data_IF_319458478109
#
_entry.id   IF_319458478109
#
_cell.length_a   1.000
_cell.length_b   1.000
_cell.length_c   1.000
_cell.angle_alpha   90.00
_cell.angle_beta   90.00
_cell.angle_gamma   90.00
#
_symmetry.space_group_name_H-M   'P 1'
#
loop_
_entity.id
_entity.type
_entity.pdbx_description
1 polymer ?
#
# COMPACT_ATOMS: atom_id res chain seq x y z
N UNK A 1 3.23 33.89 -32.65
CA UNK A 1 3.89 34.25 -31.79
C UNK A 1 5.27 35.28 -31.65
N UNK A 2 5.76 35.58 -30.78
CA UNK A 2 7.45 36.23 -30.87
C UNK A 2 8.31 35.67 -30.95
N UNK A 3 9.18 35.50 -31.66
CA UNK A 3 10.31 34.84 -32.11
C UNK A 3 11.35 35.79 -31.58
N UNK A 4 12.19 34.59 -30.28
CA UNK A 4 13.24 34.80 -29.44
C UNK A 4 14.58 35.34 -30.63
N UNK A 5 14.64 36.36 -30.62
CA UNK A 5 16.46 36.50 -31.06
C UNK A 5 17.57 37.21 -30.73
N UNK A 6 18.65 36.28 -30.82
CA UNK A 6 19.71 36.78 -29.99
C UNK A 6 20.65 37.62 -31.36
N UNK A 7 21.00 39.31 -30.64
CA UNK A 7 22.03 39.39 -31.77
C UNK A 7 23.21 39.16 -31.71
N UNK A 8 23.99 39.08 -32.73
CA UNK A 8 25.47 38.72 -33.02
C UNK A 8 26.58 39.76 -32.12
N UNK A 9 25.98 40.62 -32.74
CA UNK A 9 26.80 41.81 -32.43
C UNK A 9 27.02 42.22 -30.88
N UNK A 10 25.77 42.46 -30.57
CA UNK A 10 26.07 42.79 -28.67
C UNK A 10 25.05 41.49 -27.82
N UNK A 11 24.84 40.60 -28.38
CA UNK A 11 24.75 39.14 -27.67
C UNK A 11 23.08 39.70 -26.76
N UNK A 12 22.53 40.86 -26.66
CA UNK A 12 20.83 40.73 -26.14
C UNK A 12 20.00 40.31 -26.78
N UNK A 13 19.34 39.31 -25.87
CA UNK A 13 17.53 38.63 -26.42
C UNK A 13 16.98 39.72 -26.70
N UNK A 14 16.30 39.69 -27.51
CA UNK A 14 14.94 40.33 -27.48
C UNK A 14 13.70 39.51 -28.68
N UNK A 15 12.73 40.03 -28.44
CA UNK A 15 11.47 39.43 -29.15
C UNK A 15 11.05 40.08 -29.87
N UNK A 16 10.70 39.56 -31.43
CA UNK A 16 10.46 39.86 -32.65
C UNK A 16 9.42 39.49 -32.84
N UNK A 17 8.23 40.42 -33.38
CA UNK A 17 7.35 40.07 -34.04
C UNK A 17 6.87 38.87 -35.29
N UNK A 18 6.57 37.75 -35.80
CA UNK A 18 6.68 36.53 -36.64
C UNK A 18 6.30 37.59 -38.05
N UNK A 19 6.14 38.73 -38.24
CA UNK A 19 5.86 39.82 -39.33
C UNK A 19 7.54 39.56 -39.98
N UNK A 20 8.36 39.48 -39.02
CA UNK A 20 9.83 39.64 -39.50
C UNK A 20 10.38 38.58 -39.81
N UNK A 21 10.17 37.65 -39.74
CA UNK A 21 10.55 36.16 -39.45
C UNK A 21 11.57 35.97 -41.16
N UNK A 22 12.88 35.55 -41.29
CA UNK A 22 13.41 35.61 -42.08
C UNK A 22 13.76 37.04 -42.98
N UNK A 23 13.22 38.46 -42.49
CA UNK A 23 14.04 39.60 -42.71
C UNK A 23 15.08 40.20 -42.03
N UNK A 24 16.24 40.87 -42.81
CA UNK A 24 16.99 41.52 -42.31
C UNK A 24 16.58 43.32 -41.41
N UNK A 25 16.99 42.85 -40.58
CA UNK A 25 16.44 44.68 -39.76
C UNK A 25 17.40 44.84 -38.62
N UNK A 26 17.60 46.12 -38.36
CA UNK A 26 18.74 46.93 -37.56
C UNK A 26 18.43 46.40 -36.03
N UNK A 27 18.99 45.62 -35.18
CA UNK A 27 19.01 45.48 -33.71
C UNK A 27 18.79 47.11 -33.20
N UNK A 28 17.48 46.39 -31.93
CA UNK A 28 17.19 47.82 -31.44
C UNK A 28 17.99 48.52 -30.17
N UNK A 29 19.13 47.48 -29.81
CA UNK A 29 20.33 48.18 -28.94
C UNK A 29 21.29 48.56 -29.89
N UNK A 30 21.60 48.04 -30.85
CA UNK A 30 23.19 48.28 -31.15
C UNK A 30 22.75 48.76 -32.60
N UNK A 31 21.60 48.88 -33.60
CA UNK A 31 21.78 49.06 -34.71
C UNK A 31 22.49 48.13 -35.55
N UNK A 32 23.22 46.96 -35.53
CA UNK A 32 24.30 46.20 -36.26
C UNK A 32 22.29 45.45 -36.82
N UNK A 33 23.11 45.02 -38.28
CA UNK A 33 21.87 44.43 -39.17
C UNK A 33 22.26 42.75 -38.99
N UNK A 34 20.67 42.20 -38.46
CA UNK A 34 20.89 41.05 -37.70
C UNK A 34 19.61 40.35 -38.72
N UNK A 35 19.44 39.24 -38.83
CA UNK A 35 18.87 38.10 -39.67
C UNK A 35 17.96 37.68 -38.52
N UNK A 36 16.76 37.73 -38.92
CA UNK A 36 15.39 37.51 -38.12
C UNK A 36 15.64 35.58 -38.65
N UNK A 37 15.28 34.62 -37.74
CA UNK A 37 14.97 33.11 -38.35
C UNK A 37 13.88 33.10 -38.94
N UNK A 38 13.82 32.23 -40.12
CA UNK A 38 12.65 31.59 -40.85
C UNK A 38 11.79 31.09 -39.97
N UNK A 39 10.27 31.32 -40.27
CA UNK A 39 9.49 30.43 -39.92
C UNK A 39 9.94 28.95 -39.74
N UNK A 40 10.20 28.75 -41.16
CA UNK A 40 9.89 27.26 -41.16
C UNK A 40 11.60 26.29 -40.82
N UNK A 41 11.85 26.89 -39.76
CA UNK A 41 12.88 25.96 -39.01
C UNK A 41 12.57 26.66 -37.33
N UNK A 42 11.11 26.14 -37.43
CA UNK A 42 10.38 25.16 -36.23
C UNK A 42 10.59 24.27 -36.10
N UNK A 43 11.03 23.76 -35.19
CA UNK A 43 11.85 21.99 -35.40
C UNK A 43 10.83 21.71 -34.77
N UNK A 44 9.46 21.02 -35.54
CA UNK A 44 8.49 19.99 -35.13
C UNK A 44 9.54 19.18 -34.64
N UNK A 45 9.04 18.71 -33.23
CA UNK A 45 9.76 17.25 -32.59
C UNK A 45 8.71 16.71 -32.71
N UNK A 46 8.85 15.80 -33.54
CA UNK A 46 7.79 14.78 -34.17
C UNK A 46 7.69 13.60 -32.53
N UNK A 47 7.38 13.53 -32.16
CA UNK A 47 7.11 12.46 -31.09
C UNK A 47 7.34 11.10 -32.03
N UNK A 48 8.24 10.14 -31.73
CA UNK A 48 8.30 9.15 -32.06
C UNK A 48 7.39 8.42 -32.76
N UNK A 49 6.89 7.89 -33.71
CA UNK A 49 5.81 7.37 -33.99
C UNK A 49 5.53 5.58 -33.18
N UNK A 50 4.70 5.93 -32.65
CA UNK A 50 3.90 4.43 -31.84
C UNK A 50 4.14 3.58 -32.89
N UNK A 51 5.37 2.48 -32.19
CA UNK A 51 5.58 1.55 -33.11
C UNK A 51 4.60 -0.07 -32.81
N UNK A 52 3.87 -0.59 -34.03
CA UNK A 52 3.40 -1.55 -33.60
C UNK A 52 1.87 -1.67 -34.26
N UNK A 53 0.86 -2.86 -34.23
CA UNK A 53 -0.55 -2.77 -35.11
C UNK A 53 -1.14 -1.93 -34.01
N UNK A 54 -2.43 -1.19 -34.84
CA UNK A 54 -3.51 -0.13 -34.17
C UNK A 54 -4.34 -1.20 -33.93
N UNK A 55 -5.22 -0.78 -32.88
CA UNK A 55 -6.48 -1.07 -32.61
C UNK A 55 -7.34 -0.71 -33.75
N UNK A 56 -9.01 -0.67 -33.84
CA UNK A 56 -9.44 -0.22 -34.38
C UNK A 56 -9.93 1.34 -34.13
N UNK A 57 -9.55 1.47 -32.85
CA UNK A 57 -9.95 3.00 -31.97
C UNK A 57 -8.58 3.62 -32.21
N UNK A 58 -7.52 3.23 -33.11
CA UNK A 58 -6.43 4.05 -33.79
C UNK A 58 -5.18 3.81 -32.18
N UNK A 59 -5.40 3.25 -31.24
CA UNK A 59 -4.43 3.14 -30.60
C UNK A 59 -3.51 1.56 -30.27
N UNK A 60 -2.43 2.00 -29.93
CA UNK A 60 -1.21 0.99 -30.39
C UNK A 60 -1.52 -0.61 -29.31
N UNK A 61 -1.62 -1.41 -29.88
CA UNK A 61 -1.66 -2.70 -29.10
C UNK A 61 -1.12 -3.23 -28.46
N UNK A 62 0.00 -2.74 -28.51
CA UNK A 62 1.46 -3.23 -27.37
C UNK A 62 1.50 -2.03 -26.73
N UNK A 63 0.64 -1.19 -26.57
CA UNK A 63 1.10 -0.51 -25.20
C UNK A 63 0.70 -1.56 -24.25
N UNK A 64 1.82 -0.95 -23.08
CA UNK A 64 1.70 -1.70 -21.61
C UNK A 64 0.40 -1.20 -21.00
N UNK A 65 0.00 -2.01 -20.50
CA UNK A 65 -1.53 -1.84 -19.58
C UNK A 65 -1.00 -1.14 -18.78
N UNK A 66 -1.57 0.36 -18.82
CA UNK A 66 -1.33 1.16 -17.55
C UNK A 66 -1.77 0.37 -16.43
N UNK A 67 -1.37 1.12 -14.87
CA UNK A 67 -1.45 0.64 -13.88
C UNK A 67 -2.62 1.73 -13.56
N UNK A 68 -3.64 0.74 -13.34
CA UNK A 68 -4.78 1.30 -12.50
C UNK A 68 -4.85 1.36 -10.62
N UNK A 69 -4.16 2.77 -10.34
CA UNK A 69 -4.22 2.99 -8.78
C UNK A 69 -5.57 2.67 -8.43
N UNK A 70 -5.42 2.19 -6.82
CA UNK A 70 -6.49 1.75 -5.81
C UNK A 70 -7.16 3.12 -5.62
N UNK A 71 -7.85 3.68 -5.97
CA UNK A 71 -9.05 4.67 -5.72
C UNK A 71 -9.29 5.31 -4.37
N UNK A 72 -8.65 5.81 -3.35
CA UNK A 72 -8.78 6.16 -2.12
C UNK A 72 -10.25 6.59 -2.27
N UNK A 73 -10.88 5.59 -1.23
CA UNK A 73 -12.49 5.86 -1.00
C UNK A 73 -13.09 5.96 0.09
N UNK A 74 -12.99 7.12 0.62
CA UNK A 74 -13.32 7.72 2.07
C UNK A 74 -14.36 6.87 2.15
N UNK A 75 -15.77 6.93 2.37
CA UNK A 75 -16.36 5.63 2.60
C UNK A 75 -15.80 4.65 3.51
N UNK A 76 -15.17 3.90 2.56
CA UNK A 76 -14.17 2.50 2.79
C UNK A 76 -12.98 2.86 4.38
N UNK A 77 -12.55 3.84 3.94
CA UNK A 77 -11.42 4.43 5.05
C UNK A 77 -12.26 4.55 6.27
N UNK A 78 -13.27 5.33 6.26
CA UNK A 78 -14.50 5.79 7.46
C UNK A 78 -15.13 4.37 8.20
N UNK A 79 -15.32 3.38 7.10
CA UNK A 79 -15.95 2.05 7.53
C UNK A 79 -14.54 1.30 8.37
N UNK A 80 -13.38 1.42 7.63
CA UNK A 80 -12.65 0.88 8.29
C UNK A 80 -12.19 0.64 9.82
N UNK A 81 -11.98 2.43 10.07
CA UNK A 81 -11.81 3.36 10.95
C UNK A 81 -13.10 3.00 12.00
N UNK A 82 -14.25 3.43 11.27
CA UNK A 82 -15.30 3.05 12.63
C UNK A 82 -15.50 1.62 12.87
N UNK A 83 -14.45 0.73 12.31
CA UNK A 83 -14.68 -0.19 12.78
C UNK A 83 -13.82 -1.43 13.79
N UNK A 84 -12.34 -0.52 13.57
CA UNK A 84 -11.43 0.01 14.68
C UNK A 84 -11.74 0.40 15.79
N UNK A 85 -12.12 1.33 15.53
CA UNK A 85 -12.79 2.01 17.03
C UNK A 85 -13.87 1.22 17.99
N UNK A 86 -14.63 0.20 17.43
CA UNK A 86 -16.00 0.02 17.22
C UNK A 86 -15.05 -1.55 18.36
N UNK A 87 -14.25 -2.71 18.11
CA UNK A 87 -13.09 -3.05 18.38
C UNK A 87 -12.90 -2.87 19.66
N UNK A 88 -11.77 -1.09 19.68
CA UNK A 88 -11.36 -0.97 20.84
C UNK A 88 -12.08 -0.62 21.60
N UNK A 89 -13.17 -0.56 21.30
CA UNK A 89 -14.69 0.41 22.03
C UNK A 89 -15.05 -1.06 23.19
N UNK A 90 -15.07 -2.03 22.43
CA UNK A 90 -15.77 -3.20 23.02
C UNK A 90 -14.88 -4.10 24.38
N UNK A 91 -13.43 -3.84 23.41
CA UNK A 91 -11.86 -3.83 24.38
C UNK A 91 -12.42 -3.40 25.94
N UNK A 92 -12.64 -2.49 25.88
CA UNK A 92 -12.69 -1.73 26.86
C UNK A 92 -13.48 -1.86 27.96
N UNK A 93 -14.78 -1.60 27.15
CA UNK A 93 -16.23 -2.16 28.04
C UNK A 93 -15.84 -3.64 28.42
N UNK A 94 -15.02 -4.55 28.12
CA UNK A 94 -14.96 -6.24 28.49
C UNK A 94 -13.77 -6.04 29.68
N UNK A 95 -13.09 -4.71 29.72
CA UNK A 95 -12.14 -4.84 31.02
C UNK A 95 -12.00 -5.01 32.24
N UNK A 96 -11.17 -6.27 32.69
CA UNK A 96 -11.05 -7.00 34.00
C UNK A 96 -10.18 -6.54 35.11
N UNK A 97 -10.75 -5.74 36.55
CA UNK A 97 -10.00 -5.54 37.31
C UNK A 97 -9.46 -6.30 37.91
N UNK A 98 -9.89 -7.94 37.85
CA UNK A 98 -9.86 -8.89 38.03
C UNK A 98 -8.81 -9.55 37.72
N UNK A 99 -8.48 -8.86 36.68
CA UNK A 99 -7.85 -9.55 35.28
C UNK A 99 -8.50 -11.17 34.66
N UNK A 100 -9.78 -11.04 34.97
CA UNK A 100 -10.11 -13.07 34.43
C UNK A 100 -11.16 -11.80 33.12
N UNK A 101 -11.35 -12.62 32.57
CA UNK A 101 -12.33 -12.68 31.35
C UNK A 101 -12.44 -14.20 30.77
N UNK A 102 -14.07 -14.42 30.57
CA UNK A 102 -14.65 -15.59 30.45
C UNK A 102 -13.69 -16.29 29.14
N UNK A 103 -12.94 -17.30 29.10
CA UNK A 103 -12.44 -18.07 27.89
C UNK A 103 -13.03 -17.93 26.55
N UNK A 104 -14.14 -18.27 26.30
CA UNK A 104 -15.26 -18.36 25.45
C UNK A 104 -15.11 -17.16 25.07
N UNK A 105 -15.18 -15.51 24.89
CA UNK A 105 -15.31 -14.48 24.46
C UNK A 105 -13.43 -13.93 24.48
N UNK A 106 -12.56 -14.31 24.76
CA UNK A 106 -11.21 -14.28 24.52
C UNK A 106 -11.36 -15.19 22.81
N UNK A 107 -11.43 -16.58 23.19
CA UNK A 107 -11.52 -16.99 22.09
C UNK A 107 -12.59 -16.49 20.56
N UNK A 108 -13.72 -16.15 20.55
CA UNK A 108 -14.51 -15.71 19.65
C UNK A 108 -13.81 -14.45 19.15
N UNK A 109 -13.52 -13.82 20.23
CA UNK A 109 -12.30 -12.52 19.97
C UNK A 109 -11.29 -13.04 18.77
N UNK A 110 -10.40 -13.51 19.47
CA UNK A 110 -9.71 -13.91 18.52
C UNK A 110 -9.83 -14.46 17.11
N UNK A 111 -10.76 -15.28 16.80
CA UNK A 111 -11.39 -16.42 16.20
C UNK A 111 -11.67 -15.11 14.95
N UNK A 112 -12.72 -14.12 15.50
CA UNK A 112 -13.46 -12.86 14.67
C UNK A 112 -12.31 -11.66 13.84
N UNK A 113 -11.27 -11.71 14.74
CA UNK A 113 -10.49 -10.57 14.72
C UNK A 113 -9.31 -11.51 12.99
N UNK A 114 -9.20 -12.55 13.08
CA UNK A 114 -8.38 -13.15 12.30
C UNK A 114 -8.68 -12.72 10.73
N UNK A 115 -10.26 -13.87 10.03
CA UNK A 115 -10.53 -13.08 8.74
C UNK A 115 -10.37 -11.34 8.22
N UNK A 116 -10.87 -10.91 9.06
CA UNK A 116 -11.11 -9.06 8.78
C UNK A 116 -9.27 -8.38 8.45
N UNK A 117 -8.91 -8.98 9.46
CA UNK A 117 -7.42 -8.25 9.39
C UNK A 117 -6.49 -9.46 8.31
N UNK A 118 -6.76 -10.61 7.73
CA UNK A 118 -6.38 -11.26 6.80
C UNK A 118 -6.69 -10.82 5.69
N UNK A 119 -7.80 -10.49 5.54
CA UNK A 119 -8.05 -9.53 4.39
C UNK A 119 -7.91 -8.11 4.13
N UNK A 120 -7.78 -7.51 5.25
CA UNK A 120 -6.74 -6.41 4.97
C UNK A 120 -5.48 -6.18 4.56
N UNK A 121 -4.87 -7.60 5.75
CA UNK A 121 -3.49 -7.15 5.17
C UNK A 121 -3.25 -7.59 4.08
N UNK A 122 -3.83 -9.12 3.09
CA UNK A 122 -3.19 -8.85 1.89
C UNK A 122 -3.57 -7.89 0.91
N UNK A 123 -4.78 -7.16 1.34
CA UNK A 123 -5.15 -5.76 0.37
C UNK A 123 -3.88 -4.85 0.29
N UNK A 124 -3.09 -4.87 0.84
CA UNK A 124 -1.71 -4.21 1.39
C UNK A 124 -0.52 -4.62 1.37
N UNK A 125 -0.28 -5.99 1.57
CA UNK A 125 1.00 -6.59 1.89
C UNK A 125 0.94 -7.32 0.14
N UNK A 126 0.00 -7.85 -0.59
CA UNK A 126 0.09 -8.74 -1.63
C UNK A 126 1.32 -8.50 -2.79
N UNK A 127 1.91 -8.93 -3.13
CA UNK A 127 2.57 -8.55 -4.44
C UNK A 127 2.13 -8.00 -5.38
N UNK A 128 2.49 -6.89 -6.72
CA UNK A 128 1.46 -6.15 -7.48
C UNK A 128 2.46 -7.16 -8.83
N UNK A 129 3.20 -8.05 -8.51
CA UNK A 129 3.63 -8.83 -9.87
C UNK A 129 2.39 -10.30 -10.14
N UNK A 130 1.65 -10.73 -8.90
CA UNK A 130 0.97 -11.87 -8.95
C UNK A 130 -0.36 -11.13 -9.13
N UNK A 131 -1.19 -12.14 -9.70
CA UNK A 131 -2.63 -12.02 -10.16
C UNK A 131 -3.56 -11.97 -8.37
N UNK A 132 -4.04 -10.95 -8.90
CA UNK A 132 -5.17 -10.75 -7.39
C UNK A 132 -6.01 -11.74 -7.13
N UNK A 133 -5.69 -12.56 -5.67
CA UNK A 133 -7.32 -13.39 -5.71
C UNK A 133 -8.46 -12.18 -5.78
N UNK A 134 -9.72 -12.59 -6.03
CA UNK A 134 -11.15 -12.10 -6.59
C UNK A 134 -12.10 -12.63 -6.22
N UNK A 135 -13.09 -12.06 -5.45
CA UNK A 135 -14.52 -12.87 -5.20
C UNK A 135 -14.14 -13.86 -4.15
N UNK A 136 -14.86 -14.91 -4.61
CA UNK A 136 -14.88 -15.72 -3.27
C UNK A 136 -13.85 -16.69 -3.07
N UNK A 137 -12.46 -16.37 -3.91
CA UNK A 137 -11.61 -17.61 -3.54
C UNK A 137 -10.58 -16.34 -2.63
N UNK A 138 -10.58 -15.10 -2.65
CA UNK A 138 -10.14 -14.19 -1.75
C UNK A 138 -10.46 -14.86 -0.46
N UNK A 139 -11.97 -14.45 -0.64
CA UNK A 139 -12.86 -14.56 0.85
C UNK A 139 -12.44 -15.73 1.52
N UNK A 140 -12.44 -16.94 0.95
CA UNK A 140 -12.01 -18.29 1.75
C UNK A 140 -10.81 -18.63 1.67
N UNK A 141 -10.02 -18.18 1.32
CA UNK A 141 -8.39 -17.77 1.55
C UNK A 141 -8.45 -17.17 2.58
N UNK A 142 -8.25 -15.50 2.34
CA UNK A 142 -8.64 -15.13 4.14
C UNK A 142 -9.12 -15.62 5.20
N UNK A 143 -10.73 -16.18 5.27
CA UNK A 143 -11.28 -16.94 6.28
C UNK A 143 -10.35 -18.41 6.79
N UNK A 144 -9.49 -18.97 5.66
CA UNK A 144 -9.00 -19.68 6.52
C UNK A 144 -7.43 -19.19 6.33
N UNK A 145 -6.97 -18.48 6.25
CA UNK A 145 -5.72 -17.43 7.13
C UNK A 145 -6.00 -17.11 8.51
N UNK A 146 -6.81 -16.29 8.41
CA UNK A 146 -7.29 -15.89 9.97
C UNK A 146 -7.46 -16.62 11.31
N UNK A 147 -8.34 -17.64 10.48
CA UNK A 147 -8.59 -19.10 10.87
C UNK A 147 -7.14 -19.56 11.85
N UNK A 148 -6.57 -20.06 10.99
CA UNK A 148 -5.11 -20.19 11.37
C UNK A 148 -3.98 -19.83 12.34
N UNK A 149 -4.68 -18.55 11.91
CA UNK A 149 -3.95 -17.18 12.81
C UNK A 149 -4.24 -17.21 14.28
N UNK A 150 -5.74 -17.69 14.36
CA UNK A 150 -6.17 -17.42 15.77
C UNK A 150 -5.51 -18.71 16.27
N UNK A 151 -6.28 -19.80 15.84
CA UNK A 151 -5.30 -21.40 16.29
C UNK A 151 -4.35 -21.60 16.52
N UNK A 152 -3.57 -20.65 16.26
CA UNK A 152 -1.83 -20.50 16.05
C UNK A 152 -1.91 -19.59 17.71
N UNK A 153 -2.08 -18.66 17.88
CA UNK A 153 -2.59 -17.96 19.05
C UNK A 153 -3.24 -18.53 19.73
N UNK A 154 -4.29 -19.35 19.76
CA UNK A 154 -4.48 -20.36 21.01
C UNK A 154 -3.68 -21.53 20.98
N UNK A 155 -3.09 -22.00 20.45
CA UNK A 155 -2.01 -23.15 21.10
C UNK A 155 -0.76 -22.70 21.75
N UNK A 156 -0.46 -21.38 21.49
CA UNK A 156 0.40 -20.77 22.43
C UNK A 156 -0.03 -20.22 23.58
N UNK A 157 -1.37 -19.96 23.57
CA UNK A 157 -1.99 -19.62 25.30
C UNK A 157 -2.07 -20.76 26.11
N UNK A 158 -2.76 -21.90 25.30
CA UNK A 158 -2.92 -23.25 25.49
C UNK A 158 -1.02 -23.77 25.93
N UNK A 159 -0.63 -23.87 25.14
CA UNK A 159 0.97 -23.60 25.85
C UNK A 159 1.59 -23.58 26.95
N UNK A 160 1.04 -22.13 26.78
CA UNK A 160 1.53 -21.30 28.47
C UNK A 160 1.13 -22.12 29.26
N UNK A 161 -0.56 -22.24 29.20
CA UNK A 161 -1.03 -22.48 30.28
C UNK A 161 -1.06 -23.94 30.88
N UNK A 162 -0.46 -24.83 30.15
CA UNK A 162 -0.10 -26.18 30.53
C UNK A 162 1.20 -26.39 30.72
N UNK A 163 2.42 -25.75 30.41
CA UNK A 163 4.02 -25.66 30.64
C UNK A 163 3.79 -24.66 32.02
N UNK A 164 3.55 -23.68 32.22
CA UNK A 164 3.46 -22.76 33.42
C UNK A 164 2.07 -23.08 34.07
N UNK A 165 1.66 -24.14 34.56
CA UNK A 165 0.61 -24.02 35.64
C UNK A 165 -0.39 -22.81 35.78
N UNK A 166 -0.69 -22.16 34.74
CA UNK A 166 -1.18 -20.81 34.38
C UNK A 166 -0.51 -19.38 35.37
N UNK A 167 0.87 -19.28 35.58
CA UNK A 167 1.10 -18.27 35.55
C UNK A 167 1.68 -17.15 34.75
N UNK A 168 1.13 -16.27 34.93
CA UNK A 168 1.21 -14.78 34.09
C UNK A 168 2.42 -14.97 33.71
N UNK A 169 3.10 -14.71 32.76
CA UNK A 169 4.20 -14.43 31.62
C UNK A 169 4.52 -12.86 31.84
N UNK A 170 5.81 -12.70 31.86
CA UNK A 170 6.13 -11.50 31.55
C UNK A 170 6.07 -10.97 30.36
N UNK A 171 5.63 -9.57 29.87
CA UNK A 171 5.42 -9.20 28.17
C UNK A 171 7.02 -9.93 27.92
N UNK A 172 7.92 -9.11 28.08
CA UNK A 172 9.28 -9.89 27.57
C UNK A 172 9.29 -11.12 27.22
N UNK A 173 8.72 -12.35 27.79
CA UNK A 173 8.64 -13.14 27.87
C UNK A 173 8.01 -13.31 26.50
N UNK A 174 7.37 -13.08 25.74
CA UNK A 174 6.41 -13.04 24.20
C UNK A 174 8.08 -12.71 23.23
N UNK A 175 8.97 -11.92 23.77
CA UNK A 175 9.93 -11.96 22.46
C UNK A 175 10.41 -13.28 22.04
N UNK A 176 10.61 -14.18 23.00
CA UNK A 176 11.46 -15.51 22.94
C UNK A 176 10.45 -16.43 21.80
N UNK A 177 9.20 -16.48 22.31
CA UNK A 177 7.94 -17.32 21.26
C UNK A 177 7.72 -16.45 19.77
N UNK A 178 7.63 -15.41 19.93
CA UNK A 178 7.51 -13.94 18.93
C UNK A 178 7.97 -14.62 17.51
N UNK A 179 9.39 -14.98 17.47
CA UNK A 179 9.59 -15.44 16.40
C UNK A 179 9.74 -16.64 15.46
N UNK A 180 9.40 -17.80 16.70
CA UNK A 180 8.50 -18.97 15.93
C UNK A 180 7.19 -18.53 15.38
N UNK A 181 6.68 -17.87 16.75
CA UNK A 181 4.76 -18.10 16.17
C UNK A 181 4.63 -17.23 14.67
N UNK A 182 5.51 -16.34 14.40
CA UNK A 182 5.75 -15.29 13.42
C UNK A 182 6.08 -16.10 12.19
N UNK A 183 7.45 -17.18 12.13
CA UNK A 183 7.56 -17.89 11.50
C UNK A 183 6.98 -18.89 10.51
N UNK A 184 5.65 -19.52 12.09
CA UNK A 184 4.73 -20.74 11.42
C UNK A 184 3.45 -19.53 11.03
N UNK A 185 3.31 -18.27 11.23
CA UNK A 185 1.66 -17.51 10.67
C UNK A 185 2.30 -17.00 9.42
N UNK A 186 3.75 -16.91 8.97
CA UNK A 186 4.26 -16.49 7.89
C UNK A 186 4.29 -17.40 6.93
N UNK A 187 4.58 -18.77 7.31
CA UNK A 187 4.10 -19.69 6.61
C UNK A 187 3.00 -19.98 6.35
N UNK A 188 1.83 -19.81 7.08
CA UNK A 188 -0.19 -19.86 7.03
C UNK A 188 -0.44 -19.12 5.34
N UNK A 189 0.65 -17.91 5.88
CA UNK A 189 -0.13 -16.72 4.71
C UNK A 189 0.52 -16.67 3.33
N UNK A 190 1.84 -17.07 3.59
CA UNK A 190 2.64 -17.42 2.15
C UNK A 190 1.38 -18.47 1.79
N UNK A 191 1.31 -19.88 2.34
CA UNK A 191 0.55 -20.74 1.46
C UNK A 191 -0.83 -20.56 0.62
N UNK A 192 -1.66 -19.43 1.64
CA UNK A 192 -2.33 -19.20 2.12
C UNK A 192 -3.36 -18.12 0.84
N UNK A 193 -2.22 -17.26 1.13
CA UNK A 193 -2.41 -15.58 0.24
C UNK A 193 -1.17 -15.53 -0.78
N UNK A 194 -0.56 -16.62 -0.96
CA UNK A 194 0.96 -16.55 -2.25
C UNK A 194 1.37 -15.06 -1.87
N UNK A 195 2.05 -15.02 -0.35
CA UNK A 195 2.47 -13.51 0.69
C UNK A 195 3.91 -14.24 0.13
N UNK A 196 5.01 -13.28 -0.02
CA UNK A 196 6.48 -12.95 -0.09
C UNK A 196 6.89 -13.56 1.60
N UNK A 197 7.95 -14.30 2.05
CA UNK A 197 8.17 -14.79 3.27
C UNK A 197 8.01 -13.04 4.55
N UNK A 198 8.52 -12.22 4.02
CA UNK A 198 8.31 -11.11 4.56
C UNK A 198 7.25 -10.29 4.81
N UNK A 199 6.28 -10.09 3.52
CA UNK A 199 4.65 -9.77 3.96
C UNK A 199 4.07 -11.06 4.47
N UNK A 200 4.16 -11.93 4.51
CA UNK A 200 3.88 -13.02 5.30
C UNK A 200 4.27 -13.10 6.80
N UNK A 201 5.39 -12.83 7.16
CA UNK A 201 5.80 -12.18 8.42
C UNK A 201 5.56 -10.97 9.21
N UNK A 202 5.00 -10.00 8.46
CA UNK A 202 4.77 -8.74 8.96
C UNK A 202 3.04 -8.72 8.84
N UNK A 203 2.10 -10.00 8.09
CA UNK A 203 0.87 -10.46 8.11
C UNK A 203 0.39 -10.86 9.50
N UNK A 204 1.07 -12.22 9.59
CA UNK A 204 0.89 -12.54 10.91
C UNK A 204 0.94 -11.82 12.17
N UNK A 205 2.03 -10.62 11.66
CA UNK A 205 2.93 -9.77 13.26
C UNK A 205 2.07 -8.88 13.18
N UNK A 206 1.29 -8.58 12.66
CA UNK A 206 -0.25 -7.40 12.89
C UNK A 206 -1.31 -8.52 13.50
N UNK A 207 -1.66 -9.16 12.96
CA UNK A 207 -2.50 -10.16 13.95
C UNK A 207 -2.26 -10.34 15.51
N UNK A 208 -1.02 -10.63 15.72
CA UNK A 208 -0.10 -10.95 17.48
C UNK A 208 -0.49 -9.66 17.54
N UNK A 209 0.24 -8.51 16.84
CA UNK A 209 -0.11 -7.11 17.42
C UNK A 209 -1.32 -6.38 18.48
N UNK A 210 -2.32 -6.91 17.30
CA UNK A 210 -3.69 -6.26 17.28
C UNK A 210 -4.29 -7.18 18.64
N UNK A 211 -3.94 -8.45 18.87
CA UNK A 211 -3.90 -9.59 19.94
C UNK A 211 -3.61 -8.59 21.24
N UNK A 212 -2.61 -8.66 20.72
CA UNK A 212 -1.57 -8.25 22.74
C UNK A 212 -2.53 -7.04 23.13
N UNK A 213 -2.51 -6.04 22.32
CA UNK A 213 -2.88 -4.35 22.50
C UNK A 213 -4.21 -5.08 22.98
N UNK A 214 -5.33 -5.72 22.80
CA UNK A 214 -6.50 -5.81 22.80
C UNK A 214 -6.50 -6.21 23.94
N UNK A 215 -5.47 -6.85 24.40
CA UNK A 215 -5.36 -7.81 25.77
C UNK A 215 -5.18 -6.72 26.53
N UNK A 216 -3.96 -6.04 26.42
CA UNK A 216 -3.60 -5.20 27.35
C UNK A 216 -4.42 -4.40 27.68
N UNK A 217 -5.77 -4.02 26.44
CA UNK A 217 -6.43 -2.96 26.60
C UNK A 217 -7.74 -3.32 28.06
N UNK A 218 -7.87 -4.16 27.77
CA UNK A 218 -8.73 -5.60 28.46
C UNK A 218 -8.73 -6.13 29.94
N UNK A 219 -6.64 -5.11 30.16
CA UNK A 219 -6.35 -5.34 31.58
C UNK A 219 -5.68 -6.96 31.71
N UNK A 220 -5.75 -7.33 30.79
CA UNK A 220 -5.11 -8.82 30.68
C UNK A 220 -3.73 -8.81 30.37
N UNK A 221 -2.87 -9.85 30.88
CA UNK A 221 -1.76 -10.20 30.40
C UNK A 221 -1.41 -10.61 29.15
N UNK A 222 -0.20 -9.84 28.40
CA UNK A 222 -0.10 -10.27 27.05
C UNK A 222 0.16 -11.91 26.51
N UNK A 223 -0.93 -12.21 26.88
CA UNK A 223 -1.18 -13.95 26.47
C UNK A 223 -2.07 -14.76 26.81
#
# INVERSE_FOLDING_TARGET
MPIPVTCPTCHKRFQVSDKFAGQKGPCPSCKGIIQVPAKSEEVVVHAPEEFGPKSTSGTAVLKPIGRSEARFSVPAAAGIGAGVLTVFLVAWLLRSEEGKVALPILAAGAVLLGPPLALGGYTFLRSDELEPHRGRALYVRSLVCGLVHAALWGVYALGIHLVFEGEPLETYQLAFAAPVLVAAGAFASVLSLDLDPTSGAIHYGLYLLVTVVLRLVMNLPAY
#
